data_IF_984643029325
#
_entry.id   IF_984643029325
#
_cell.length_a   1.000
_cell.length_b   1.000
_cell.length_c   1.000
_cell.angle_alpha   90.00
_cell.angle_beta   90.00
_cell.angle_gamma   90.00
#
_symmetry.space_group_name_H-M   'P 1'
#
loop_
_entity.id
_entity.type
_entity.pdbx_description
1 polymer ?
#
# COMPACT_ATOMS: atom_id res chain seq x y z
N UNK A 1 77.91 11.63 -2.89
CA UNK A 1 77.00 12.01 -3.33
C UNK A 1 75.67 11.41 -3.24
N UNK A 2 75.01 11.39 -2.37
CA UNK A 2 73.41 11.14 -1.88
C UNK A 2 72.65 11.39 -2.50
N UNK A 3 71.76 10.66 -3.05
CA UNK A 3 70.28 11.17 -3.95
C UNK A 3 69.03 11.07 -2.55
N UNK A 4 68.38 11.82 -2.71
CA UNK A 4 67.59 12.76 -1.66
C UNK A 4 66.43 12.02 -2.41
N UNK A 5 65.23 10.93 -2.26
CA UNK A 5 64.30 10.52 -2.84
C UNK A 5 63.15 11.26 -2.24
N UNK A 6 61.97 12.27 -2.50
CA UNK A 6 61.04 12.89 -2.12
C UNK A 6 60.23 12.30 -2.18
N UNK A 7 59.34 11.79 -1.41
CA UNK A 7 58.11 10.76 -1.24
C UNK A 7 56.84 11.83 -1.24
N UNK A 8 56.23 12.22 -2.61
CA UNK A 8 55.23 12.98 -2.50
C UNK A 8 53.57 11.98 -2.04
N UNK A 9 53.63 12.42 -1.15
CA UNK A 9 51.91 12.14 -0.55
C UNK A 9 50.52 12.51 -1.08
N UNK A 10 50.22 11.93 -2.05
CA UNK A 10 48.84 12.46 -2.68
C UNK A 10 48.07 12.07 -1.58
N UNK A 11 47.50 12.84 -1.10
CA UNK A 11 46.08 13.04 -0.20
C UNK A 11 45.25 12.78 -1.23
N UNK A 12 44.41 12.24 -1.19
CA UNK A 12 43.30 11.25 -1.65
C UNK A 12 42.12 11.94 -0.71
N UNK A 13 41.24 13.20 -1.00
CA UNK A 13 39.88 13.77 -0.13
C UNK A 13 39.06 13.24 -0.74
N UNK A 14 38.12 11.91 0.07
CA UNK A 14 37.13 11.24 -0.01
C UNK A 14 36.33 12.65 0.18
N UNK A 15 35.69 13.19 -0.85
CA UNK A 15 34.43 14.03 -0.27
C UNK A 15 33.16 12.91 -0.25
N UNK A 16 32.79 12.79 1.34
CA UNK A 16 31.61 12.62 1.71
C UNK A 16 30.76 12.73 1.27
N UNK A 17 29.53 12.19 0.62
CA UNK A 17 28.59 12.39 -0.48
C UNK A 17 27.86 12.67 0.95
N UNK A 18 27.04 14.37 0.81
CA UNK A 18 26.38 15.14 2.37
C UNK A 18 24.69 13.96 2.08
N UNK A 19 24.81 13.96 3.22
CA UNK A 19 23.52 12.33 3.61
C UNK A 19 22.23 13.62 2.70
N UNK A 20 21.59 13.09 1.26
CA UNK A 20 20.65 13.46 0.43
C UNK A 20 19.68 13.61 2.26
N UNK A 21 18.42 14.72 2.27
CA UNK A 21 18.01 15.07 3.19
C UNK A 21 16.46 13.51 3.24
N UNK A 22 16.37 13.43 4.35
CA UNK A 22 15.20 12.27 5.07
C UNK A 22 14.08 12.57 3.76
N UNK A 23 13.14 12.09 3.81
CA UNK A 23 12.11 12.20 2.98
C UNK A 23 10.82 12.57 3.75
N UNK A 24 10.10 13.33 2.90
CA UNK A 24 9.05 14.15 3.63
C UNK A 24 7.64 13.68 2.98
N UNK A 25 6.64 13.53 3.79
CA UNK A 25 5.64 13.13 3.29
C UNK A 25 4.86 14.27 1.99
N UNK A 26 3.82 13.94 1.39
CA UNK A 26 3.34 15.27 0.48
C UNK A 26 3.15 16.48 1.06
N UNK A 27 2.07 16.26 2.55
CA UNK A 27 1.50 17.49 3.22
C UNK A 27 2.45 17.71 4.22
N UNK A 28 4.03 17.10 4.51
CA UNK A 28 5.28 18.11 4.68
C UNK A 28 5.29 19.06 3.91
N UNK A 29 5.20 19.06 2.78
CA UNK A 29 5.47 20.15 1.66
C UNK A 29 4.53 21.62 1.15
N UNK A 30 3.64 21.49 2.66
CA UNK A 30 2.70 22.53 2.16
C UNK A 30 1.87 22.19 1.07
N UNK A 31 1.74 21.03 0.82
CA UNK A 31 0.58 20.54 -0.47
C UNK A 31 -0.43 19.83 0.38
N UNK A 32 -1.26 19.53 -0.39
CA UNK A 32 -2.78 18.62 0.22
C UNK A 32 -3.72 18.09 -1.43
N UNK A 33 -4.59 17.60 -0.90
CA UNK A 33 -5.48 17.25 -1.68
C UNK A 33 -6.71 16.71 -0.86
N UNK A 34 -7.84 17.27 -1.95
CA UNK A 34 -9.13 17.49 -1.06
C UNK A 34 -9.21 18.12 -0.21
N UNK A 35 -10.83 17.95 0.37
CA UNK A 35 -11.48 18.88 1.58
C UNK A 35 -11.72 18.61 3.05
N UNK A 36 -11.36 17.21 3.22
CA UNK A 36 -11.30 16.41 4.23
C UNK A 36 -10.22 16.13 4.80
N UNK A 37 -10.22 16.56 6.34
CA UNK A 37 -8.90 16.38 7.13
C UNK A 37 -8.65 15.04 7.09
N UNK A 38 -7.12 15.38 7.47
CA UNK A 38 -6.61 13.68 7.85
C UNK A 38 -7.08 13.50 9.46
N UNK A 39 -6.82 11.91 9.89
CA UNK A 39 -6.67 11.94 11.34
C UNK A 39 -4.98 11.77 11.87
N UNK A 40 -4.97 11.92 13.03
CA UNK A 40 -3.65 12.20 13.53
C UNK A 40 -2.44 11.91 12.98
N UNK A 41 -2.26 10.24 12.23
CA UNK A 41 -1.07 9.95 11.75
C UNK A 41 -1.19 10.01 10.63
N UNK A 42 -2.62 10.62 9.81
CA UNK A 42 -2.48 10.50 8.56
C UNK A 42 -2.45 9.41 7.73
N UNK A 43 -3.03 8.44 8.38
CA UNK A 43 -2.47 6.97 8.31
C UNK A 43 -3.81 5.46 8.36
N UNK A 44 -3.28 4.39 7.74
CA UNK A 44 -4.59 3.74 7.59
C UNK A 44 -4.77 2.94 9.07
N UNK A 45 -3.82 3.15 10.47
CA UNK A 45 -3.66 3.36 11.38
C UNK A 45 -4.54 4.25 12.70
N UNK A 46 -5.06 5.36 12.00
CA UNK A 46 -5.98 6.08 12.53
C UNK A 46 -7.31 5.77 12.66
N UNK A 47 -7.55 4.28 11.73
CA UNK A 47 -8.78 3.63 12.07
C UNK A 47 -8.62 2.65 13.23
N UNK A 48 -9.55 2.67 14.19
CA UNK A 48 -9.41 2.31 15.15
C UNK A 48 -9.04 0.38 15.57
N UNK A 49 -7.77 -0.03 15.92
CA UNK A 49 -7.98 -1.16 15.75
C UNK A 49 -6.81 -1.41 14.99
N UNK A 50 -6.52 -0.96 13.36
CA UNK A 50 -5.66 -1.30 12.57
C UNK A 50 -4.41 -1.51 12.82
N UNK A 51 -3.77 -2.55 12.63
CA UNK A 51 -2.18 -2.55 12.98
C UNK A 51 -1.78 -3.14 11.38
N UNK A 52 -0.31 -2.26 11.46
CA UNK A 52 0.49 -2.24 10.14
C UNK A 52 1.77 -3.12 10.53
N UNK A 53 2.29 -4.00 10.11
CA UNK A 53 3.79 -4.44 10.45
C UNK A 53 4.29 -4.76 8.81
N UNK A 54 5.78 -4.74 8.77
CA UNK A 54 6.33 -4.99 7.73
C UNK A 54 7.56 -5.69 7.91
N UNK A 55 8.42 -6.26 6.77
CA UNK A 55 9.58 -6.62 6.81
C UNK A 55 10.14 -6.30 5.17
N UNK A 56 11.38 -5.77 5.16
CA UNK A 56 11.92 -5.30 4.56
C UNK A 56 13.30 -6.10 4.12
N UNK A 57 13.17 -7.01 2.31
CA UNK A 57 14.46 -7.47 2.35
C UNK A 57 15.11 -6.87 1.31
N UNK A 58 16.61 -6.88 1.49
CA UNK A 58 17.30 -6.27 0.78
C UNK A 58 18.82 -7.13 0.83
N UNK A 59 18.79 -7.54 0.03
CA UNK A 59 20.65 -8.93 0.39
C UNK A 59 21.61 -8.18 -1.20
N UNK A 60 22.29 -8.38 -0.80
CA UNK A 60 23.13 -7.87 -2.59
C UNK A 60 22.78 -7.15 -3.33
N UNK A 61 23.42 -7.18 -4.79
CA UNK A 61 23.02 -6.07 -5.45
C UNK A 61 21.21 -6.44 -6.25
N UNK A 62 20.97 -7.70 -5.93
CA UNK A 62 19.65 -7.71 -7.09
C UNK A 62 18.65 -8.41 -5.84
N UNK A 63 18.30 -8.57 -4.87
CA UNK A 63 17.05 -8.76 -3.51
C UNK A 63 16.83 -7.09 -3.50
N UNK A 64 15.56 -6.71 -3.98
CA UNK A 64 14.57 -6.10 -3.18
C UNK A 64 13.09 -6.16 -3.33
N UNK A 65 12.92 -6.48 -2.14
CA UNK A 65 11.52 -7.14 -1.94
C UNK A 65 10.92 -7.40 -0.23
N UNK A 66 10.03 -8.04 0.04
CA UNK A 66 9.66 -7.53 1.03
C UNK A 66 8.12 -8.29 1.63
N UNK A 67 7.52 -7.86 2.45
CA UNK A 67 6.29 -8.40 2.79
C UNK A 67 5.71 -7.18 4.19
N UNK A 68 4.04 -6.91 3.87
CA UNK A 68 3.48 -5.56 4.09
C UNK A 68 2.52 -6.20 4.67
N UNK A 69 2.18 -6.62 5.94
CA UNK A 69 0.70 -7.23 6.45
C UNK A 69 -0.37 -5.99 7.58
N UNK A 70 -1.67 -5.83 7.01
CA UNK A 70 -2.82 -5.16 7.73
C UNK A 70 -3.12 -5.91 8.13
N UNK A 71 -3.48 -5.97 9.97
CA UNK A 71 -4.20 -6.46 10.59
C UNK A 71 -5.76 -5.90 10.95
N UNK A 72 -6.61 -6.04 10.81
CA UNK A 72 -8.35 -5.49 11.05
C UNK A 72 -8.16 -4.88 12.63
N UNK A 73 -8.20 -5.88 13.35
CA UNK A 73 -8.10 -6.03 14.97
C UNK A 73 -7.06 -6.86 15.83
N UNK A 74 -7.26 -6.09 17.24
CA UNK A 74 -6.10 -6.69 18.09
C UNK A 74 -6.44 -8.50 18.54
N UNK A 75 -7.68 -8.82 17.97
CA UNK A 75 -8.50 -10.18 18.31
C UNK A 75 -8.53 -11.38 16.81
N UNK A 76 -8.49 -12.70 17.36
CA UNK A 76 -8.51 -13.51 16.63
C UNK A 76 -9.86 -13.27 15.15
N UNK A 77 -8.92 -12.48 13.95
CA UNK A 77 -9.46 -12.32 12.84
C UNK A 77 -10.35 -13.38 12.43
N UNK A 78 -10.24 -14.55 13.06
CA UNK A 78 -11.17 -15.78 11.78
C UNK A 78 -12.31 -16.13 12.71
N UNK A 79 -12.35 -15.91 14.39
CA UNK A 79 -13.24 -16.10 15.29
C UNK A 79 -13.96 -14.97 15.39
N UNK A 80 -13.42 -13.80 15.23
CA UNK A 80 -14.19 -12.51 14.83
C UNK A 80 -13.64 -11.31 13.79
N UNK A 81 -14.92 -12.29 12.90
CA UNK A 81 -14.03 -11.59 11.60
C UNK A 81 -15.03 -10.07 11.33
N UNK A 82 -14.63 -9.55 10.44
CA UNK A 82 -14.61 -7.92 9.68
C UNK A 82 -15.35 -8.68 8.64
N UNK A 83 -16.23 -7.10 8.50
CA UNK A 83 -17.23 -7.31 7.40
C UNK A 83 -16.18 -7.11 6.00
N UNK A 84 -16.03 -7.29 5.22
CA UNK A 84 -15.38 -6.76 4.00
C UNK A 84 -15.72 -7.12 2.44
N UNK A 85 -14.95 -6.40 1.73
CA UNK A 85 -15.17 -6.71 0.34
C UNK A 85 -14.42 -6.65 -0.48
N UNK A 86 -14.66 -6.79 -2.07
CA UNK A 86 -12.57 -6.96 -2.35
C UNK A 86 -13.88 -6.58 -4.18
N UNK A 87 -12.34 -5.40 -4.30
CA UNK A 87 -13.17 -4.99 -6.36
C UNK A 87 -11.79 -4.61 -7.08
N UNK A 88 -12.36 -5.54 -7.47
CA UNK A 88 -11.44 -6.00 -9.23
C UNK A 88 -11.78 -4.63 -9.72
N UNK A 89 -10.37 -3.72 -9.57
CA UNK A 89 -10.30 -2.80 -11.44
C UNK A 89 -9.40 -3.07 -12.18
N UNK A 90 -8.79 -4.17 -12.11
CA UNK A 90 -7.78 -4.79 -13.09
C UNK A 90 -7.20 -5.88 -12.83
N UNK A 91 -7.82 -6.99 -13.77
CA UNK A 91 -7.63 -8.53 -12.91
C UNK A 91 -6.46 -8.93 -13.76
N UNK A 92 -5.08 -8.19 -14.08
CA UNK A 92 -4.12 -8.73 -14.23
C UNK A 92 -3.13 -9.32 -13.37
N UNK A 93 -3.43 -10.09 -12.22
CA UNK A 93 -2.73 -10.48 -10.66
C UNK A 93 -3.37 -11.77 -10.47
N UNK A 94 -2.88 -11.86 -9.18
CA UNK A 94 -3.24 -12.68 -8.15
C UNK A 94 -3.23 -12.41 -6.88
N UNK A 95 -4.74 -12.47 -6.54
CA UNK A 95 -5.03 -12.03 -4.94
C UNK A 95 -6.01 -13.21 -4.80
N UNK A 96 -5.76 -13.54 -3.56
CA UNK A 96 -6.19 -15.04 -3.08
C UNK A 96 -7.13 -14.43 -2.16
N UNK A 97 -8.12 -15.56 -1.80
CA UNK A 97 -9.21 -15.08 -0.83
C UNK A 97 -10.55 -14.31 -2.23
N UNK A 98 -10.41 -14.39 -3.00
CA UNK A 98 -10.92 -13.17 -3.43
C UNK A 98 -12.73 -13.78 -3.77
N UNK A 99 -12.98 -15.20 -3.82
CA UNK A 99 -14.16 -15.87 -3.82
C UNK A 99 -15.09 -15.97 -2.42
N UNK A 100 -13.85 -16.02 -1.50
CA UNK A 100 -14.77 -16.23 -0.06
C UNK A 100 -15.10 -15.14 0.52
N UNK A 101 -14.61 -13.55 0.36
CA UNK A 101 -14.63 -12.56 0.34
C UNK A 101 -15.74 -12.14 -0.36
N UNK A 102 -15.84 -12.75 -1.72
CA UNK A 102 -16.75 -12.08 -2.25
C UNK A 102 -18.32 -12.78 -2.28
N UNK A 103 -18.12 -14.03 -2.06
CA UNK A 103 -19.08 -14.80 -1.24
C UNK A 103 -19.76 -14.12 0.33
N UNK A 104 -19.36 -14.45 0.97
CA UNK A 104 -19.11 -14.69 2.19
C UNK A 104 -19.21 -12.96 3.23
N UNK A 105 -18.58 -11.95 2.20
CA UNK A 105 -18.79 -10.88 2.78
C UNK A 105 -17.67 -10.67 3.72
N UNK A 106 -16.91 -11.11 4.31
CA UNK A 106 -16.16 -10.80 5.36
C UNK A 106 -14.79 -11.43 5.25
N UNK A 107 -13.99 -10.65 5.85
CA UNK A 107 -12.08 -11.40 6.06
C UNK A 107 -12.15 -12.65 7.31
N UNK A 108 -11.27 -13.64 6.87
CA UNK A 108 -11.00 -14.50 8.22
C UNK A 108 -9.69 -14.14 8.37
N UNK A 109 -8.71 -13.69 7.65
CA UNK A 109 -7.17 -13.65 7.85
C UNK A 109 -7.19 -11.91 8.23
N UNK A 110 -5.88 -11.42 8.55
CA UNK A 110 -4.94 -10.05 8.02
C UNK A 110 -4.94 -10.31 6.46
N UNK A 111 -4.78 -8.94 5.72
CA UNK A 111 -4.25 -8.69 4.58
C UNK A 111 -2.83 -9.10 4.42
N UNK A 112 -2.33 -9.75 3.81
CA UNK A 112 -0.78 -9.77 3.61
C UNK A 112 -0.45 -9.26 1.50
N UNK A 113 0.84 -8.69 1.82
CA UNK A 113 1.01 -7.73 0.21
C UNK A 113 2.65 -8.50 -0.07
N UNK A 114 2.88 -8.59 -0.98
CA UNK A 114 4.29 -8.37 -1.37
C UNK A 114 4.43 -8.94 -2.92
N UNK A 115 5.58 -10.26 -3.24
CA UNK A 115 5.59 -9.81 -4.93
C UNK A 115 4.45 -11.35 -5.82
N UNK A 116 4.92 -10.68 -6.75
CA UNK A 116 3.70 -11.74 -8.02
C UNK A 116 4.23 -13.14 -7.69
N UNK A 117 5.87 -13.73 -7.30
CA UNK A 117 5.60 -15.05 -7.37
C UNK A 117 5.68 -15.58 -5.58
N UNK A 118 6.15 -14.58 -4.58
CA UNK A 118 5.99 -14.88 -3.09
C UNK A 118 4.71 -15.26 -2.85
N UNK A 119 3.64 -15.17 -3.82
CA UNK A 119 1.75 -14.94 -3.01
C UNK A 119 1.42 -16.57 -2.57
N UNK A 120 2.34 -17.42 -3.32
CA UNK A 120 2.05 -18.93 -2.72
C UNK A 120 2.71 -19.35 -1.41
N UNK A 121 3.44 -18.70 -1.38
CA UNK A 121 5.04 -18.80 0.23
C UNK A 121 3.97 -18.00 1.10
N UNK A 122 3.54 -16.47 1.06
CA UNK A 122 2.75 -15.62 2.13
C UNK A 122 1.56 -16.59 2.36
N UNK A 123 1.06 -16.82 1.12
CA UNK A 123 -0.30 -17.81 1.60
C UNK A 123 -0.35 -18.87 2.35
N UNK A 124 1.20 -19.47 2.42
CA UNK A 124 0.90 -20.88 2.82
C UNK A 124 1.05 -20.72 4.65
N UNK A 125 2.37 -19.19 4.50
CA UNK A 125 2.61 -18.82 6.41
C UNK A 125 1.32 -18.47 6.65
N UNK A 126 0.31 -17.43 6.19
CA UNK A 126 -0.67 -16.92 6.35
C UNK A 126 -1.46 -17.89 7.43
N UNK A 127 -1.73 -19.11 6.60
CA UNK A 127 -2.79 -20.68 6.51
C UNK A 127 -2.30 -20.84 8.36
N UNK A 128 -0.79 -21.10 8.24
CA UNK A 128 -0.23 -21.87 9.38
C UNK A 128 -0.62 -20.90 10.71
N UNK A 129 -0.18 -19.69 10.43
CA UNK A 129 -0.11 -18.17 11.50
C UNK A 129 -1.71 -18.27 12.02
N UNK A 130 -2.60 -18.80 11.06
CA UNK A 130 -4.12 -18.43 11.52
C UNK A 130 -4.48 -19.54 12.18
N UNK A 131 -3.78 -21.07 11.72
CA UNK A 131 -4.56 -21.85 13.01
C UNK A 131 -3.46 -22.55 13.90
N UNK A 132 -2.57 -21.68 13.67
CA UNK A 132 -1.69 -21.44 15.36
C UNK A 132 -2.83 -20.44 16.31
N UNK A 133 -3.48 -19.53 15.91
CA UNK A 133 -4.17 -19.05 17.12
C UNK A 133 -4.93 -19.67 17.56
N UNK A 134 -5.09 -19.09 19.45
CA UNK A 134 -5.73 -19.62 20.30
C UNK A 134 -7.63 -19.36 19.76
N UNK A 135 -8.01 -20.75 20.41
CA UNK A 135 -9.12 -21.31 19.65
C UNK A 135 -9.49 -21.48 17.99
N UNK A 136 -8.57 -21.57 17.42
CA UNK A 136 -8.59 -22.07 15.92
C UNK A 136 -8.31 -24.00 16.01
N UNK A 137 -8.23 -24.53 17.09
CA UNK A 137 -7.44 -25.91 17.10
C UNK A 137 -8.67 -26.54 16.21
N UNK A 138 -9.50 -26.68 16.26
CA UNK A 138 -10.96 -27.45 15.51
C UNK A 138 -10.72 -27.08 13.84
N UNK A 139 -10.00 -25.92 13.56
CA UNK A 139 -10.31 -25.15 12.25
C UNK A 139 -9.78 -25.84 11.34
N UNK A 140 -10.44 -26.70 10.39
CA UNK A 140 -9.71 -27.33 9.18
C UNK A 140 -10.13 -26.57 7.78
N UNK A 141 -10.18 -25.20 7.52
CA UNK A 141 -10.17 -24.62 6.10
C UNK A 141 -10.14 -22.99 6.62
N UNK A 142 -9.29 -22.36 5.91
CA UNK A 142 -8.63 -20.65 6.08
C UNK A 142 -8.63 -20.22 4.80
N UNK A 143 -9.48 -19.08 4.51
CA UNK A 143 -9.48 -18.55 2.80
C UNK A 143 -8.04 -17.33 3.32
N UNK A 144 -7.37 -17.27 3.02
CA UNK A 144 -6.56 -16.15 3.09
C UNK A 144 -6.02 -15.61 2.08
N UNK A 145 -6.48 -13.88 2.62
CA UNK A 145 -6.09 -12.50 1.81
C UNK A 145 -4.61 -12.51 1.00
N UNK A 146 -4.31 -12.78 -0.03
CA UNK A 146 -2.79 -12.20 -0.20
C UNK A 146 -2.69 -11.59 -1.35
N UNK A 147 -2.48 -10.42 -1.86
CA UNK A 147 -2.20 -9.48 -2.83
C UNK A 147 -0.39 -9.50 -3.12
N UNK A 148 -0.46 -8.49 -4.20
CA UNK A 148 0.70 -8.68 -4.97
C UNK A 148 1.18 -7.42 -5.35
N UNK A 149 2.19 -7.18 -5.82
CA UNK A 149 2.78 -6.42 -7.48
C UNK A 149 3.49 -6.44 -7.58
N UNK A 150 4.49 -6.45 -9.35
CA UNK A 150 5.55 -7.25 -9.82
C UNK A 150 6.79 -6.73 -9.64
N UNK A 151 7.98 -6.80 -8.54
CA UNK A 151 8.77 -6.18 -8.17
C UNK A 151 9.83 -6.48 -9.19
N UNK A 152 9.75 -7.39 -10.18
CA UNK A 152 10.69 -8.11 -10.54
C UNK A 152 11.84 -6.96 -11.28
N UNK A 153 11.40 -5.80 -11.99
CA UNK A 153 12.21 -4.73 -12.39
C UNK A 153 13.62 -4.46 -11.37
N UNK A 154 13.28 -4.07 -10.36
CA UNK A 154 14.44 -4.15 -9.35
C UNK A 154 14.50 -5.52 -7.89
N UNK A 155 13.75 -6.58 -8.40
CA UNK A 155 14.20 -7.45 -7.63
C UNK A 155 14.51 -8.88 -8.23
N UNK A 156 15.72 -9.60 -8.00
CA UNK A 156 15.15 -11.25 -8.61
C UNK A 156 14.14 -11.83 -8.15
N UNK A 157 12.99 -11.66 -8.86
CA UNK A 157 11.77 -12.10 -8.72
C UNK A 157 11.65 -13.75 -8.56
N UNK A 158 12.47 -13.92 -9.01
CA UNK A 158 12.36 -15.71 -9.69
C UNK A 158 12.92 -16.36 -8.39
N UNK A 159 13.53 -15.49 -8.13
CA UNK A 159 14.89 -16.25 -6.53
C UNK A 159 13.68 -16.81 -5.46
N UNK A 160 12.38 -16.17 -5.29
CA UNK A 160 11.91 -16.34 -4.58
C UNK A 160 11.98 -16.22 -3.08
N UNK A 161 13.03 -15.30 -2.77
CA UNK A 161 13.41 -14.83 -1.56
C UNK A 161 12.81 -14.67 -0.29
N UNK A 162 11.05 -14.50 -0.40
CA UNK A 162 10.26 -14.41 0.78
C UNK A 162 10.07 -15.65 1.31
N UNK A 163 10.32 -15.73 2.49
CA UNK A 163 10.35 -17.19 3.16
C UNK A 163 9.19 -16.86 4.53
N UNK A 164 8.44 -18.06 4.91
CA UNK A 164 7.66 -18.20 5.75
C UNK A 164 7.92 -17.25 7.24
N UNK A 165 9.20 -17.35 7.50
CA UNK A 165 9.60 -16.06 8.25
C UNK A 165 9.58 -15.01 8.81
N UNK A 166 9.88 -14.35 7.57
CA UNK A 166 9.48 -13.04 7.43
C UNK A 166 7.91 -12.69 7.23
N UNK A 167 6.97 -13.27 6.89
CA UNK A 167 5.12 -13.20 7.08
C UNK A 167 5.15 -13.10 8.09
N UNK A 168 5.55 -14.01 9.31
CA UNK A 168 5.67 -14.38 10.56
C UNK A 168 6.33 -13.26 11.80
N UNK A 169 7.24 -12.62 11.14
CA UNK A 169 7.85 -11.72 11.81
C UNK A 169 6.68 -10.07 11.30
N UNK A 170 6.72 -10.02 10.40
CA UNK A 170 5.77 -9.02 9.95
C UNK A 170 4.08 -8.84 10.38
N UNK A 171 3.23 -10.10 10.92
CA UNK A 171 2.86 -10.31 11.85
C UNK A 171 2.75 -9.80 13.12
N UNK A 172 4.31 -10.49 13.79
CA UNK A 172 4.05 -10.14 14.67
C UNK A 172 4.93 -8.78 15.13
N UNK A 173 5.25 -7.82 14.16
CA UNK A 173 5.78 -6.74 14.41
C UNK A 173 4.36 -6.15 14.31
N UNK A 174 3.24 -6.48 13.76
CA UNK A 174 2.48 -5.00 13.61
C UNK A 174 1.61 -4.43 14.42
N UNK A 175 1.67 -3.12 14.10
CA UNK A 175 1.38 -2.41 15.72
C UNK A 175 0.52 -1.11 14.99
N UNK A 176 -0.39 -0.31 15.96
CA UNK A 176 -0.98 1.01 15.83
C UNK A 176 0.36 2.37 15.66
N UNK A 177 -0.08 3.17 15.40
CA UNK A 177 0.73 4.52 15.11
C UNK A 177 0.94 4.85 13.55
N UNK A 178 2.71 5.48 13.54
CA UNK A 178 2.75 5.63 12.12
C UNK A 178 3.33 4.62 11.12
N UNK A 179 3.32 4.38 10.06
CA UNK A 179 3.63 3.56 9.00
C UNK A 179 4.53 4.13 8.01
N UNK A 180 5.37 3.20 8.34
CA UNK A 180 6.39 3.43 7.50
C UNK A 180 6.18 3.67 5.32
N UNK A 181 6.57 4.15 5.13
CA UNK A 181 6.00 4.03 3.85
C UNK A 181 7.57 4.62 2.68
N UNK A 182 7.23 4.46 1.15
CA UNK A 182 8.17 4.31 0.32
C UNK A 182 9.20 2.89 0.23
N UNK A 183 10.17 2.74 -0.22
CA UNK A 183 10.68 1.66 -0.63
C UNK A 183 11.01 0.82 0.91
N UNK A 184 9.50 0.32 1.49
CA UNK A 184 9.84 -0.44 2.56
C UNK A 184 9.01 -1.88 2.42
N UNK A 185 9.00 -2.99 3.21
CA UNK A 185 7.98 -4.06 3.05
C UNK A 185 8.13 -4.17 1.51
N UNK A 186 6.65 -4.94 1.08
CA UNK A 186 6.08 -5.20 0.09
C UNK A 186 5.92 -3.96 -1.02
N UNK A 187 6.81 -2.94 -0.45
CA UNK A 187 7.16 -1.87 -1.67
C UNK A 187 8.75 -1.75 -1.78
N UNK A 188 9.46 -2.24 -1.32
CA UNK A 188 10.54 -2.25 -1.61
C UNK A 188 11.46 -2.37 -2.39
N UNK A 189 10.88 -3.39 -4.00
CA UNK A 189 11.47 -2.98 -5.19
C UNK A 189 10.18 -2.79 -6.51
N UNK A 190 9.13 -2.05 -5.73
CA UNK A 190 8.39 -1.49 -6.84
C UNK A 190 8.40 -0.52 -7.54
N UNK A 191 7.76 0.19 -8.95
CA UNK A 191 7.95 1.05 -9.36
C UNK A 191 6.77 1.35 -10.14
N UNK A 192 6.38 2.98 -9.76
CA UNK A 192 5.32 3.51 -10.67
C UNK A 192 5.76 4.94 -11.14
N UNK A 193 4.53 5.33 -11.81
CA UNK A 193 4.81 5.92 -13.46
C UNK A 193 6.77 6.39 -13.50
N UNK A 194 7.19 5.16 -13.66
CA UNK A 194 8.40 5.54 -14.00
C UNK A 194 9.16 5.95 -12.87
N UNK A 195 8.94 6.43 -11.57
CA UNK A 195 9.66 6.52 -10.18
C UNK A 195 9.59 5.62 -9.58
N UNK A 196 10.63 5.76 -8.47
CA UNK A 196 10.81 4.54 -7.68
C UNK A 196 8.96 5.11 -6.86
N UNK A 197 8.33 3.24 -6.65
CA UNK A 197 7.04 3.55 -5.72
C UNK A 197 7.85 2.65 -4.24
N UNK A 198 6.65 2.26 -3.85
CA UNK A 198 6.23 1.79 -2.34
C UNK A 198 5.58 1.79 -1.78
N UNK A 199 5.31 1.57 -0.42
CA UNK A 199 4.10 2.13 0.29
C UNK A 199 3.66 2.74 0.62
N UNK A 200 2.38 3.63 0.73
CA UNK A 200 1.67 5.16 1.32
C UNK A 200 0.72 4.62 1.77
N UNK A 201 0.26 5.39 2.46
CA UNK A 201 -0.66 5.62 3.53
C UNK A 201 -1.13 7.09 3.82
N UNK A 202 -2.30 6.72 3.84
CA UNK A 202 -3.48 8.51 4.16
C UNK A 202 -4.72 8.05 4.91
N UNK A 203 -5.16 8.91 5.56
CA UNK A 203 -6.51 9.03 6.25
C UNK A 203 -7.40 9.92 6.05
N UNK A 204 -8.72 9.85 6.12
CA UNK A 204 -9.46 11.46 6.23
C UNK A 204 -10.93 10.67 7.54
N UNK A 205 -10.58 11.95 8.06
CA UNK A 205 -11.58 11.85 9.03
C UNK A 205 -13.01 13.11 9.01
N UNK A 206 -14.01 12.00 8.97
CA UNK A 206 -15.59 12.82 8.75
C UNK A 206 -15.93 13.79 9.85
N UNK A 207 -16.24 14.76 9.78
CA UNK A 207 -16.83 16.12 10.71
C UNK A 207 -18.18 15.20 11.65
N UNK A 208 -17.86 15.86 12.92
CA UNK A 208 -19.06 14.91 14.23
C UNK A 208 -20.52 14.65 13.90
N UNK A 209 -20.76 15.67 13.04
CA UNK A 209 -22.19 16.16 12.42
C UNK A 209 -22.47 15.19 10.76
N UNK A 210 -21.51 14.61 10.72
CA UNK A 210 -21.26 13.24 9.27
C UNK A 210 -20.83 11.81 10.51
N UNK A 211 -20.79 11.64 11.51
CA UNK A 211 -20.70 10.54 12.32
C UNK A 211 -19.61 10.54 12.99
N UNK A 212 -18.71 11.34 12.36
CA UNK A 212 -17.41 11.47 12.75
C UNK A 212 -16.39 10.03 12.37
N UNK A 213 -16.47 9.05 11.35
CA UNK A 213 -15.89 7.96 11.16
C UNK A 213 -14.57 8.74 10.92
N UNK A 214 -13.64 7.42 10.65
CA UNK A 214 -12.72 7.73 10.23
C UNK A 214 -12.45 6.51 8.60
N UNK A 215 -12.14 6.85 7.64
CA UNK A 215 -11.30 6.15 6.51
C UNK A 215 -9.76 6.07 5.82
N UNK A 216 -9.28 5.24 6.77
CA UNK A 216 -7.75 5.06 5.99
C UNK A 216 -7.14 4.19 5.15
N UNK A 217 -6.28 4.47 3.90
CA UNK A 217 -6.18 3.79 3.24
C UNK A 217 -4.38 3.36 2.80
N UNK A 218 -3.85 2.35 2.78
CA UNK A 218 -2.48 2.04 2.42
C UNK A 218 -2.63 1.21 1.26
N UNK A 219 -1.67 1.74 0.24
CA UNK A 219 -1.07 1.43 -1.08
C UNK A 219 0.62 0.44 -0.51
N UNK A 220 0.13 0.02 -1.86
CA UNK A 220 1.76 -0.69 -2.33
C UNK A 220 1.42 -0.57 -4.12
N UNK A 221 2.15 0.76 -4.14
CA UNK A 221 2.00 1.31 -5.79
C UNK A 221 3.39 0.31 -6.95
N UNK A 222 2.79 -0.35 -8.10
CA UNK A 222 3.52 -0.57 -9.14
C UNK A 222 3.30 0.03 -10.44
N UNK A 223 2.73 0.47 -11.00
CA UNK A 223 2.05 1.56 -11.70
C UNK A 223 2.08 2.29 -12.58
N UNK A 224 1.83 1.98 -13.87
CA UNK A 224 2.46 3.62 -14.77
C UNK A 224 0.89 4.23 -14.67
N UNK A 225 0.88 5.39 -16.22
CA UNK A 225 0.31 5.97 -16.54
C UNK A 225 0.89 7.71 -16.69
N UNK A 226 -0.27 8.84 -16.96
CA UNK A 226 0.42 10.19 -16.72
C UNK A 226 0.48 10.60 -15.25
N UNK A 227 1.17 11.18 -14.92
CA UNK A 227 1.39 11.27 -13.16
C UNK A 227 0.74 12.36 -13.60
N UNK A 228 -0.22 12.81 -12.30
CA UNK A 228 -0.91 13.75 -12.15
C UNK A 228 -0.24 14.31 -10.38
N UNK A 229 -0.68 15.51 -9.53
CA UNK A 229 -0.27 15.79 -8.17
C UNK A 229 -1.21 16.74 -8.14
N UNK A 230 -1.69 16.79 -7.18
CA UNK A 230 -2.88 17.99 -6.78
C UNK A 230 -3.81 18.26 -7.91
N UNK A 231 -3.64 17.51 -9.39
CA UNK A 231 -4.03 17.99 -10.98
C UNK A 231 -3.80 18.59 -12.21
N UNK A 232 -2.10 18.86 -11.08
CA UNK A 232 -1.11 19.36 -11.91
C UNK A 232 -0.49 18.04 -12.84
N UNK A 233 -0.47 18.21 -14.34
CA UNK A 233 -0.06 16.95 -15.12
C UNK A 233 1.74 17.04 -15.06
N UNK A 234 1.96 16.55 -13.79
CA UNK A 234 3.28 16.41 -13.14
C UNK A 234 4.34 16.02 -14.05
N UNK A 235 3.93 13.83 -15.19
CA UNK A 235 4.44 13.58 -15.37
C UNK A 235 4.51 14.10 -16.81
N UNK A 236 3.41 14.66 -17.42
CA UNK A 236 4.27 15.66 -18.77
C UNK A 236 4.91 17.02 -18.78
N UNK A 237 4.88 17.64 -17.63
CA UNK A 237 5.82 18.66 -17.10
C UNK A 237 7.15 18.03 -17.04
N UNK A 238 7.65 16.89 -16.84
CA UNK A 238 8.84 16.33 -16.15
C UNK A 238 9.33 15.65 -17.44
N UNK A 239 8.62 15.28 -18.24
CA UNK A 239 8.59 14.33 -19.72
C UNK A 239 9.10 12.89 -19.06
N UNK A 240 8.07 12.64 -18.28
CA UNK A 240 8.06 10.99 -17.51
C UNK A 240 6.55 10.30 -17.81
N UNK A 241 5.92 10.37 -19.13
CA UNK A 241 4.54 9.00 -18.68
C UNK A 241 4.54 8.42 -19.80
N UNK A 242 3.72 7.46 -19.69
CA UNK A 242 3.16 6.51 -20.32
C UNK A 242 2.54 7.49 -21.72
N UNK A 243 3.38 5.91 -22.69
CA UNK A 243 3.41 6.72 -24.51
C UNK A 243 4.15 7.73 -24.86
N UNK A 244 5.43 8.03 -24.03
CA UNK A 244 5.98 9.36 -24.19
C UNK A 244 7.16 8.79 -25.81
N UNK A 245 7.45 7.90 -25.65
CA UNK A 245 8.18 7.12 -26.97
C UNK A 245 7.20 5.67 -27.30
N UNK A 246 6.94 6.48 -28.32
CA UNK A 246 5.87 4.68 -28.93
C UNK A 246 6.57 3.85 -29.39
N UNK A 247 8.20 3.48 -29.04
CA UNK A 247 8.99 2.04 -28.85
C UNK A 247 9.29 1.84 -27.42
N UNK A 248 8.71 2.86 -26.63
CA UNK A 248 9.01 2.25 -24.78
C UNK A 248 7.47 1.22 -24.78
N UNK A 249 8.14 -0.13 -24.27
CA UNK A 249 7.21 -1.14 -23.87
C UNK A 249 6.64 -0.29 -22.39
N UNK A 250 5.61 -0.35 -22.68
CA UNK A 250 4.64 0.24 -21.27
C UNK A 250 5.18 -0.80 -20.37
N UNK A 251 5.68 -0.53 -19.15
CA UNK A 251 5.47 -0.92 -18.11
C UNK A 251 4.41 -1.29 -17.55
N UNK A 252 3.92 -2.43 -17.65
CA UNK A 252 2.31 -3.39 -16.92
C UNK A 252 2.90 -3.27 -15.53
N UNK A 253 1.94 -2.43 -14.98
CA UNK A 253 1.73 -2.33 -13.33
C UNK A 253 0.54 -3.13 -12.70
N UNK A 254 1.37 -2.78 -11.45
CA UNK A 254 -0.19 -3.11 -10.50
C UNK A 254 -0.08 -2.12 -9.03
N UNK A 255 -1.32 -2.31 -8.62
CA UNK A 255 -1.98 -1.33 -7.33
C UNK A 255 -2.71 -2.20 -6.68
N UNK A 256 -1.86 -2.44 -5.15
CA UNK A 256 -3.11 -3.20 -3.98
C UNK A 256 -3.29 -1.88 -3.45
N UNK A 257 -4.46 -1.75 -2.83
CA UNK A 257 -5.17 -0.70 -2.08
C UNK A 257 -5.98 -1.77 -1.02
N UNK A 258 -5.81 -1.08 -0.02
CA UNK A 258 -6.56 -1.71 0.89
C UNK A 258 -7.15 -0.28 2.12
N UNK A 259 -8.82 -0.69 2.33
CA UNK A 259 -9.19 0.43 2.94
C UNK A 259 -9.58 0.28 3.91
N UNK A 260 -9.84 0.49 5.12
CA UNK A 260 -9.93 0.18 5.88
C UNK A 260 -11.02 1.68 7.10
N UNK A 261 -12.28 1.52 7.23
CA UNK A 261 -12.72 2.21 8.03
C UNK A 261 -13.87 2.06 9.67
N UNK A 262 -13.56 2.51 10.20
CA UNK A 262 -14.61 2.41 11.76
C UNK A 262 -16.00 2.83 11.73
N UNK A 263 -16.62 2.77 10.42
CA UNK A 263 -17.99 3.27 10.32
C UNK A 263 -18.74 1.75 10.16
N UNK A 264 -19.49 1.52 10.94
CA UNK A 264 -20.98 0.66 10.32
C UNK A 264 -21.30 -0.38 9.01
N UNK A 265 -20.57 -0.37 8.54
CA UNK A 265 -20.61 -0.59 7.19
C UNK A 265 -20.60 -2.19 6.53
N UNK A 266 -21.59 -2.84 6.10
CA UNK A 266 -21.40 -4.46 5.37
C UNK A 266 -21.15 -4.73 4.01
N UNK A 267 -21.12 -5.60 3.79
CA UNK A 267 -19.65 -6.22 2.66
C UNK A 267 -20.49 -5.32 1.10
N UNK A 268 -22.00 -5.45 1.30
CA UNK A 268 -22.82 -4.52 -0.08
C UNK A 268 -22.11 -3.30 -0.28
N UNK A 269 -21.80 -1.91 1.44
CA UNK A 269 -21.52 -0.67 0.96
C UNK A 269 -19.80 -0.69 0.72
N UNK A 270 -19.29 -1.78 1.96
CA UNK A 270 -17.82 -1.75 1.71
C UNK A 270 -17.21 -2.06 0.30
N UNK A 271 -17.99 -3.14 -0.78
CA UNK A 271 -17.96 -2.80 -2.24
C UNK A 271 -17.95 -1.74 -2.79
N UNK A 272 -19.05 -0.73 -2.55
CA UNK A 272 -19.02 0.35 -2.92
C UNK A 272 -18.10 1.28 -2.47
N UNK A 273 -17.15 1.44 -1.63
CA UNK A 273 -16.02 1.74 -0.96
C UNK A 273 -14.93 1.41 -1.76
N UNK A 274 -14.64 0.30 -1.84
CA UNK A 274 -13.92 -0.24 -2.48
C UNK A 274 -13.53 0.22 -4.11
N UNK A 275 -14.78 0.32 -5.00
CA UNK A 275 -14.88 0.95 -5.99
C UNK A 275 -14.57 2.36 -6.64
N UNK A 276 -14.84 3.25 -4.98
CA UNK A 276 -14.24 4.64 -5.25
C UNK A 276 -12.60 5.12 -5.02
N UNK A 277 -11.99 3.92 -4.27
CA UNK A 277 -10.50 3.91 -4.24
C UNK A 277 -10.16 4.20 -5.67
N UNK A 278 -10.90 3.32 -6.25
CA UNK A 278 -10.46 3.19 -8.05
C UNK A 278 -10.54 4.70 -8.87
N UNK A 279 -10.88 5.73 -8.43
CA UNK A 279 -10.73 7.36 -8.73
C UNK A 279 -10.30 7.89 -8.03
N UNK A 280 -9.72 7.02 -6.72
CA UNK A 280 -8.48 7.89 -5.85
C UNK A 280 -7.18 7.92 -6.61
N UNK A 281 -7.00 6.13 -7.63
CA UNK A 281 -6.02 5.70 -8.39
C UNK A 281 -6.33 6.81 -9.63
N UNK A 282 -7.17 7.29 -10.28
CA UNK A 282 -7.27 7.62 -11.49
C UNK A 282 -6.99 9.17 -11.48
N UNK A 283 -7.61 9.97 -10.20
CA UNK A 283 -6.52 11.16 -10.01
C UNK A 283 -5.36 11.15 -9.69
N UNK A 284 -4.49 10.77 -9.67
CA UNK A 284 -3.13 10.44 -9.92
C UNK A 284 -2.68 10.13 -10.93
N UNK A 285 -3.41 10.15 -11.86
CA UNK A 285 -3.24 9.82 -13.60
C UNK A 285 -2.80 7.98 -13.66
N UNK A 286 -3.17 7.34 -12.86
CA UNK A 286 -3.12 5.58 -12.72
C UNK A 286 -4.03 5.62 -14.39
N UNK A 287 -3.74 4.12 -14.79
CA UNK A 287 -4.78 3.96 -16.43
C UNK A 287 -5.20 2.72 -16.04
N UNK A 288 -4.82 1.74 -15.28
CA UNK A 288 -5.63 0.55 -15.24
C UNK A 288 -4.77 -0.30 -16.47
N UNK A 289 -3.97 0.12 -16.77
CA UNK A 289 -3.12 -0.94 -18.38
C UNK A 289 -3.32 -2.45 -18.34
N UNK A 290 -3.67 -2.80 -19.71
CA UNK A 290 -4.16 -4.20 -19.29
C UNK A 290 -3.35 -5.23 -18.58
N UNK A 291 -2.01 -5.22 -18.63
CA UNK A 291 -1.25 -6.16 -17.56
C UNK A 291 -1.44 -5.75 -15.85
N UNK A 292 -2.22 -4.76 -15.91
CA UNK A 292 -1.89 -4.28 -14.34
C UNK A 292 -3.38 -5.03 -13.52
N UNK A 293 -2.59 -5.27 -12.18
CA UNK A 293 -3.32 -6.04 -11.45
C UNK A 293 -3.70 -4.85 -10.22
N UNK A 294 -5.14 -4.06 -10.27
CA UNK A 294 -5.45 -3.38 -9.41
C UNK A 294 -6.51 -4.03 -8.65
N UNK A 295 -6.33 -4.39 -7.20
CA UNK A 295 -7.61 -4.56 -6.28
C UNK A 295 -7.03 -4.31 -4.97
N UNK A 296 -8.78 -3.34 -4.83
CA UNK A 296 -8.95 -3.47 -3.61
C UNK A 296 -9.37 -4.18 -2.99
N UNK A 297 -9.10 -4.17 -1.23
CA UNK A 297 -9.96 -4.83 -0.34
C UNK A 297 -10.23 -4.04 0.76
N UNK A 298 -11.86 -3.51 1.09
CA UNK A 298 -12.07 -3.03 1.72
C UNK A 298 -12.58 -3.84 3.07
N UNK A 299 -12.47 -3.00 4.32
CA UNK A 299 -13.24 -4.06 5.68
C UNK A 299 -13.38 -2.59 6.77
N UNK A 300 -14.55 -3.29 7.57
CA UNK A 300 -14.90 -1.95 8.38
C UNK A 300 -14.59 -2.59 10.06
N UNK A 301 -13.59 -2.21 10.77
CA UNK A 301 -13.13 -2.72 12.15
C UNK A 301 -14.47 -2.54 13.47
N UNK A 302 -15.64 -1.92 12.89
CA UNK A 302 -17.03 -1.67 13.60
C UNK A 302 -17.63 -2.81 14.04
N UNK A 303 -17.39 -3.22 15.50
CA UNK A 303 -18.12 -4.34 16.10
C UNK A 303 -19.25 -4.48 15.95
N UNK A 304 -20.09 -3.47 15.44
CA UNK A 304 -21.36 -3.82 14.98
C UNK A 304 -21.69 -4.58 13.68
N UNK A 305 -20.81 -4.96 13.41
CA UNK A 305 -21.03 -5.35 11.72
C UNK A 305 -19.98 -6.71 11.93
N UNK A 306 -19.46 -7.21 12.62
CA UNK A 306 -18.27 -8.34 12.89
C UNK A 306 -19.20 -9.85 12.43
N UNK A 307 -18.48 -10.43 12.68
CA UNK A 307 -19.66 -11.83 12.14
C UNK A 307 -18.89 -12.78 13.18
N UNK A 308 -19.32 -13.67 13.64
CA UNK A 308 -18.46 -14.88 14.51
C UNK A 308 -18.60 -15.74 13.95
N UNK A 309 -17.55 -16.67 14.28
CA UNK A 309 -17.31 -18.09 13.23
C UNK A 309 -17.71 -19.10 13.75
N UNK A 310 -18.52 -18.88 15.08
CA UNK A 310 -19.74 -19.91 15.67
C UNK A 310 -20.59 -18.77 16.60
N UNK A 311 -21.93 -19.24 16.58
CA UNK A 311 -22.68 -18.53 17.19
C UNK A 311 -23.79 -19.33 17.55
N UNK A 312 -24.47 -19.73 19.26
CA UNK A 312 -25.66 -19.92 19.03
C UNK A 312 -26.85 -19.87 18.14
N UNK A 313 -26.85 -18.39 17.95
CA UNK A 313 -27.84 -18.14 17.07
C UNK A 313 -27.75 -18.43 16.01
N UNK A 314 -29.04 -18.72 14.99
CA UNK A 314 -29.10 -19.13 14.24
C UNK A 314 -29.33 -17.35 13.12
N UNK A 315 -29.42 -16.19 13.97
CA UNK A 315 -29.79 -15.10 12.71
C UNK A 315 -28.45 -13.80 13.31
N UNK A 316 -28.33 -13.24 12.34
CA UNK A 316 -27.42 -12.33 13.01
C UNK A 316 -27.90 -10.95 12.82
N UNK A 317 -27.71 -9.85 13.57
CA UNK A 317 -28.06 -8.31 13.24
C UNK A 317 -27.55 -7.67 13.15
N UNK A 318 -27.17 -6.95 12.15
CA UNK A 318 -26.25 -5.98 11.63
C UNK A 318 -26.67 -4.41 12.13
N UNK A 319 -26.22 -3.27 12.44
CA UNK A 319 -26.42 -1.82 11.91
C UNK A 319 -25.46 -1.63 10.94
N UNK A 320 -26.20 -0.81 9.89
CA UNK A 320 -25.85 -0.29 8.95
C UNK A 320 -26.26 1.17 8.66
N UNK A 321 -24.73 1.79 8.45
CA UNK A 321 -25.38 3.35 7.77
C UNK A 321 -26.14 3.19 6.70
N UNK A 322 -26.70 4.11 6.73
CA UNK A 322 -27.97 4.27 5.46
C UNK A 322 -27.23 4.86 4.16
N UNK A 323 -27.87 4.44 3.07
CA UNK A 323 -27.55 4.78 1.94
C UNK A 323 -27.14 6.14 1.15
N UNK A 324 -28.24 6.86 1.88
CA UNK A 324 -28.03 8.04 1.44
C UNK A 324 -27.09 9.13 2.11
N UNK A 325 -26.60 8.40 3.73
CA UNK A 325 -25.45 8.55 3.90
C UNK A 325 -23.85 8.27 3.79
N UNK A 326 -23.64 7.50 2.91
CA UNK A 326 -22.55 6.49 2.07
C UNK A 326 -21.93 7.74 1.68
N UNK A 327 -22.29 8.97 1.38
CA UNK A 327 -21.47 9.82 0.21
C UNK A 327 -19.66 10.28 1.01
N UNK A 328 -20.21 10.84 2.21
CA UNK A 328 -18.59 11.66 2.56
C UNK A 328 -18.39 10.02 3.13
N UNK A 329 -18.31 9.31 3.27
CA UNK A 329 -17.03 8.01 3.07
C UNK A 329 -16.51 7.51 1.41
N UNK A 330 -17.68 7.63 0.67
CA UNK A 330 -16.90 7.61 -0.69
C UNK A 330 -15.64 8.83 -1.20
N UNK A 331 -15.90 10.00 -0.30
CA UNK A 331 -15.62 11.06 -0.71
C UNK A 331 -13.71 10.91 -0.26
N UNK A 332 -13.75 10.18 0.87
CA UNK A 332 -12.90 10.11 1.99
C UNK A 332 -11.99 9.21 1.25
N UNK A 333 -12.84 7.80 0.83
CA UNK A 333 -11.51 6.85 0.32
C UNK A 333 -11.24 7.48 -0.90
N UNK A 334 -11.88 8.33 -1.61
CA UNK A 334 -10.85 9.05 -2.46
C UNK A 334 -10.09 9.95 -2.48
N UNK A 335 -10.36 10.53 -1.94
CA UNK A 335 -8.77 11.69 -1.09
C UNK A 335 -7.76 10.97 -0.20
N UNK A 336 -8.47 9.94 0.62
CA UNK A 336 -7.13 9.01 1.25
C UNK A 336 -6.42 7.80 0.57
N UNK A 337 -7.08 7.83 -0.91
CA UNK A 337 -6.24 7.14 -1.82
C UNK A 337 -5.32 7.73 -2.98
N UNK A 338 -6.03 8.59 -3.41
CA UNK A 338 -5.16 9.94 -3.60
C UNK A 338 -3.65 10.00 -3.45
N UNK A 339 -3.81 10.61 -1.77
CA UNK A 339 -3.05 10.72 -1.05
C UNK A 339 -1.73 9.64 -0.69
N UNK A 340 -2.70 8.72 -0.43
CA UNK A 340 -1.54 7.25 -0.29
C UNK A 340 -0.86 6.75 -0.88
N UNK A 341 -1.31 7.20 -2.76
CA UNK A 341 0.00 6.81 -3.51
C UNK A 341 0.82 7.76 -3.29
N UNK A 342 0.44 9.42 -3.70
CA UNK A 342 1.40 10.63 -3.24
C UNK A 342 2.40 10.17 -2.46
N UNK A 343 2.10 9.79 -1.01
CA UNK A 343 2.66 9.48 -0.22
C UNK A 343 4.09 8.54 -0.70
N UNK A 344 3.41 6.93 -1.02
CA UNK A 344 4.35 6.30 -1.55
C UNK A 344 5.58 6.57 -2.80
N UNK A 345 5.40 8.37 -3.01
CA UNK A 345 6.20 8.48 -4.38
C UNK A 345 7.17 9.59 -3.38
N UNK A 346 6.31 10.53 -2.64
CA UNK A 346 7.39 11.44 -2.12
C UNK A 346 7.91 10.77 -0.91
N UNK A 347 8.26 9.69 -0.14
CA UNK A 347 8.41 8.90 0.38
C UNK A 347 9.58 7.82 0.14
N UNK A 348 9.50 7.68 -1.42
CA UNK A 348 10.11 6.68 -2.05
C UNK A 348 11.73 7.71 -1.73
N UNK A 349 13.42 6.24 -2.37
CA UNK A 349 14.62 6.83 -2.02
C UNK A 349 14.71 6.26 -3.65
N UNK A 350 16.22 6.52 -3.71
CA UNK A 350 16.57 6.22 -5.41
C UNK A 350 16.94 4.72 -5.02
N UNK A 351 16.54 3.75 -6.11
CA UNK A 351 17.09 2.55 -5.85
C UNK A 351 17.62 2.18 -6.37
N UNK A 352 18.68 0.90 -6.20
CA UNK A 352 19.45 0.62 -7.17
C UNK A 352 19.41 -1.26 -7.03
N UNK A 353 19.00 -2.29 -7.81
CA UNK A 353 18.59 -3.80 -7.43
C UNK A 353 19.29 -4.24 -8.48
N UNK A 354 18.05 -5.33 -9.15
CA UNK A 354 18.28 -6.55 -9.87
C UNK A 354 19.54 -6.01 -11.20
N UNK A 355 20.37 -6.97 -11.90
CA UNK A 355 21.18 -6.66 -12.94
C UNK A 355 21.67 -4.92 -12.83
N UNK A 356 21.96 -4.19 -12.12
CA UNK A 356 22.65 -3.29 -11.85
C UNK A 356 21.67 -2.00 -12.28
N UNK A 357 19.95 -2.16 -12.09
CA UNK A 357 18.84 -1.30 -12.56
C UNK A 357 19.18 -0.46 -11.37
N UNK A 358 18.71 0.72 -11.85
CA UNK A 358 18.43 1.86 -10.74
C UNK A 358 17.29 2.81 -11.34
N UNK A 359 16.46 2.88 -9.91
CA UNK A 359 15.19 3.27 -10.34
C UNK A 359 15.50 4.51 -9.51
N UNK A 360 15.13 5.80 -10.32
CA UNK A 360 15.01 7.22 -9.33
C UNK A 360 13.80 7.58 -8.43
N UNK A 361 14.33 8.30 -7.29
CA UNK A 361 12.83 8.40 -6.71
C UNK A 361 12.60 9.55 -7.43
N UNK A 362 10.96 10.25 -7.25
CA UNK A 362 10.38 11.53 -7.43
C UNK A 362 11.27 13.17 -7.28
N UNK A 363 11.65 13.78 -8.31
CA UNK A 363 12.28 15.13 -7.99
C UNK A 363 11.80 16.05 -6.97
N UNK A 364 11.41 15.70 -6.11
CA UNK A 364 10.21 16.28 -5.05
C UNK A 364 10.28 17.66 -5.25
N UNK A 365 11.08 18.40 -5.29
CA UNK A 365 11.54 19.86 -5.28
C UNK A 365 11.08 20.31 -6.45
N UNK A 366 11.21 19.56 -7.51
CA UNK A 366 10.65 20.12 -9.06
C UNK A 366 9.28 19.92 -8.77
N UNK A 367 8.83 18.74 -8.67
CA UNK A 367 6.98 18.65 -8.14
C UNK A 367 6.22 19.60 -7.57
N UNK A 368 7.17 20.14 -6.40
CA UNK A 368 6.35 20.99 -5.21
C UNK A 368 6.33 22.58 -6.36
N UNK A 369 7.87 22.89 -6.32
CA UNK A 369 7.76 24.00 -7.52
C UNK A 369 6.44 24.33 -8.40
N UNK A 370 6.52 22.75 -9.68
CA UNK A 370 5.40 22.83 -10.55
C UNK A 370 3.80 23.01 -9.65
N UNK A 371 3.51 22.48 -8.63
CA UNK A 371 2.43 22.66 -8.20
C UNK A 371 2.14 23.78 -7.72
N UNK A 372 2.95 24.25 -6.80
CA UNK A 372 2.75 25.76 -6.41
C UNK A 372 2.34 26.63 -7.97
N UNK A 373 3.23 26.55 -8.80
CA UNK A 373 3.27 27.35 -9.53
C UNK A 373 1.42 27.45 -10.58
N UNK A 374 1.26 26.33 -10.25
CA UNK A 374 0.22 25.88 -10.86
C UNK A 374 -1.47 26.28 -10.23
N UNK A 375 -1.27 26.58 -9.33
CA UNK A 375 -1.93 27.34 -7.81
C UNK A 375 -1.93 28.91 -7.47
N UNK A 376 -1.04 29.35 -7.95
CA UNK A 376 -0.91 30.91 -8.54
C UNK A 376 -1.98 31.30 -9.53
#
# INVERSE_FOLDING_TARGET
MRAIAALLLTLVTVAQAADAPAPRRFRDHGLSVGVMKPGPLNAITDVGGVRVGQVTITQGDSVRTGVTVVVPHEGNVFQDKVAAAIHVGNGFGKLTGIAQVQELGNLETPVVLTNTLDVPTAASALVDWTLAQPGNEQVQSVNVVVGETNDGRLNDIRGRHLRREHVLEALARARGGAVEEGAVGAGTGTVCFGFKGGIGTASRRLPASLGGHTVGVLVQTNFGGVLQVAGVPVGQRLGQYYLRDELTKAADGSCMIVVATDAPVTARNLGRLASRAMLGLARTGGISSNGSGDFVVAFSTDPRVRMKHRADARTEAFEEIRNDDMSPLFLATIEATEEAILNSLFMARTTTGANGTTVSALPVDKVVELVRAAQR
#
